data_IF_615469569488
#
_entry.id   IF_615469569488
#
_cell.length_a   1.000
_cell.length_b   1.000
_cell.length_c   1.000
_cell.angle_alpha   90.00
_cell.angle_beta   90.00
_cell.angle_gamma   90.00
#
_symmetry.space_group_name_H-M   'P 1'
#
loop_
_entity.id
_entity.type
_entity.pdbx_description
1 polymer ?
#
# COMPACT_ATOMS: atom_id res chain seq x y z
N UNK A 1 -5.89 -14.57 8.47
CA UNK A 1 -6.18 -13.54 7.41
C UNK A 1 -8.13 -13.79 7.05
N UNK A 2 -8.29 -15.40 6.84
CA UNK A 2 -9.69 -15.69 5.76
C UNK A 2 -10.20 -15.90 7.51
N UNK A 3 -10.16 -16.71 8.56
CA UNK A 3 -10.37 -16.39 10.04
C UNK A 3 -10.78 -14.85 10.42
N UNK A 4 -10.22 -14.15 10.41
CA UNK A 4 -9.68 -12.41 10.89
C UNK A 4 -11.42 -11.86 9.77
N UNK A 5 -11.06 -11.91 8.80
CA UNK A 5 -12.70 -11.37 7.98
C UNK A 5 -13.75 -12.07 8.39
N UNK A 6 -14.07 -13.42 8.50
CA UNK A 6 -15.24 -13.91 9.10
C UNK A 6 -15.03 -13.09 10.47
N UNK A 7 -14.82 -13.23 10.98
CA UNK A 7 -14.54 -12.88 12.41
C UNK A 7 -15.55 -10.97 12.48
N UNK A 8 -14.26 -10.04 11.62
CA UNK A 8 -15.31 -8.84 11.32
C UNK A 8 -16.11 -8.42 10.78
N UNK A 9 -16.63 -9.59 10.14
CA UNK A 9 -17.93 -9.65 9.32
C UNK A 9 -19.09 -10.02 10.24
N UNK A 10 -19.12 -10.40 11.51
CA UNK A 10 -19.41 -10.98 12.43
C UNK A 10 -19.80 -9.90 13.50
N UNK A 11 -19.40 -9.11 13.52
CA UNK A 11 -19.51 -7.98 14.37
C UNK A 11 -18.92 -6.64 14.21
N UNK A 12 -20.03 -5.60 15.06
CA UNK A 12 -19.55 -3.98 13.93
C UNK A 12 -18.55 -3.14 14.93
N UNK A 13 -17.39 -3.84 15.64
CA UNK A 13 -16.51 -3.61 16.30
C UNK A 13 -15.60 -2.09 15.53
N UNK A 14 -14.55 -1.58 15.87
CA UNK A 14 -14.02 -0.98 15.02
C UNK A 14 -12.77 -2.00 15.12
N UNK A 15 -12.05 -1.75 14.02
CA UNK A 15 -10.73 -2.58 14.02
C UNK A 15 -9.50 -1.90 14.10
N UNK A 16 -8.86 -2.89 14.91
CA UNK A 16 -7.34 -2.33 15.50
C UNK A 16 -6.16 -3.63 14.16
N UNK A 17 -5.48 -3.21 13.67
CA UNK A 17 -4.14 -3.94 13.34
C UNK A 17 -2.83 -3.28 13.81
N UNK A 18 -1.84 -3.95 14.20
CA UNK A 18 -0.54 -3.48 14.97
C UNK A 18 0.60 -3.91 14.05
N UNK A 19 1.16 -3.54 13.61
CA UNK A 19 3.00 -3.53 13.01
C UNK A 19 3.93 -3.35 13.31
N UNK A 20 3.75 -4.73 14.39
CA UNK A 20 5.51 -4.68 15.18
C UNK A 20 6.43 -4.99 14.63
N UNK A 21 7.66 -4.22 14.64
CA UNK A 21 8.91 -4.22 14.05
C UNK A 21 8.38 -5.29 12.84
N UNK A 22 7.74 -4.43 11.74
CA UNK A 22 7.54 -5.62 10.48
C UNK A 22 8.69 -5.20 9.17
N UNK A 23 9.35 -5.95 8.99
CA UNK A 23 10.69 -5.65 8.07
C UNK A 23 9.96 -5.59 6.10
N UNK A 24 8.77 -6.00 6.37
CA UNK A 24 7.82 -5.96 5.06
C UNK A 24 7.06 -7.88 4.74
N UNK A 25 7.46 -8.25 3.18
CA UNK A 25 7.43 -9.26 3.16
C UNK A 25 6.61 -9.53 1.77
N UNK A 26 5.52 -10.06 1.22
CA UNK A 26 4.72 -10.41 -0.14
C UNK A 26 3.77 -8.98 -0.09
N UNK A 27 4.20 -8.31 -1.61
CA UNK A 27 3.50 -7.57 -2.45
C UNK A 27 1.61 -7.36 -2.22
N UNK A 28 1.62 -8.94 -2.80
CA UNK A 28 0.13 -9.36 -2.89
C UNK A 28 -0.70 -9.72 -1.39
N UNK A 29 0.12 -9.86 -0.33
CA UNK A 29 -0.78 -9.98 0.90
C UNK A 29 -0.68 -8.51 1.35
N UNK A 30 0.48 -7.12 1.13
CA UNK A 30 0.22 -6.17 1.36
C UNK A 30 -1.20 -5.25 0.74
N UNK A 31 -1.14 -5.63 -0.65
CA UNK A 31 -2.31 -5.19 -1.17
C UNK A 31 -3.51 -5.78 -0.91
N UNK A 32 -4.12 -7.19 -0.91
CA UNK A 32 -5.34 -7.93 0.04
C UNK A 32 -5.18 -7.36 1.62
N UNK A 33 -4.46 -7.06 2.19
CA UNK A 33 -4.59 -6.22 3.83
C UNK A 33 -5.06 -4.72 3.33
N UNK A 34 -4.72 -3.82 2.42
CA UNK A 34 -4.77 -2.84 2.40
C UNK A 34 -6.29 -2.89 1.58
N UNK A 35 -6.53 -3.75 0.79
CA UNK A 35 -8.18 -3.66 0.33
C UNK A 35 -9.05 -4.24 1.12
N UNK A 36 -8.62 -5.26 1.95
CA UNK A 36 -9.76 -5.63 3.38
C UNK A 36 -9.56 -4.47 3.98
N UNK A 37 -9.02 -3.26 4.81
CA UNK A 37 -8.83 -2.55 5.24
C UNK A 37 -9.95 -1.26 5.00
N UNK A 38 -9.51 -1.27 3.21
CA UNK A 38 -10.50 0.14 2.49
C UNK A 38 -10.83 -0.27 1.01
N UNK A 39 -11.75 -0.87 0.64
CA UNK A 39 -12.29 -1.67 -0.16
C UNK A 39 -12.54 -0.97 -1.26
N UNK A 40 -12.60 0.37 -1.30
CA UNK A 40 -12.95 1.54 -2.03
C UNK A 40 -11.90 1.96 -2.95
N UNK A 41 -10.55 1.92 -2.37
CA UNK A 41 -9.17 2.70 -2.57
C UNK A 41 -8.61 1.79 -3.84
N UNK A 42 -7.75 2.17 -4.79
CA UNK A 42 -6.98 1.56 -5.36
C UNK A 42 -5.59 0.84 -4.84
N UNK A 43 -6.01 -0.27 -4.78
CA UNK A 43 -4.31 -0.83 -4.11
C UNK A 43 -3.24 -1.35 -5.31
N UNK A 44 -3.17 -0.84 -6.23
CA UNK A 44 -2.51 -1.53 -7.33
C UNK A 44 -1.42 -0.35 -7.38
N UNK A 45 -0.28 -1.15 -6.85
CA UNK A 45 0.78 -0.01 -6.41
C UNK A 45 1.35 0.34 -8.31
N UNK A 46 1.79 1.56 -8.47
CA UNK A 46 1.84 2.39 -9.72
C UNK A 46 3.71 2.03 -9.29
N UNK A 47 4.05 1.54 -9.98
CA UNK A 47 6.05 1.10 -10.14
C UNK A 47 6.49 1.44 -11.13
N UNK A 48 8.12 2.17 -10.79
CA UNK A 48 9.30 1.71 -12.16
C UNK A 48 9.98 0.83 -11.35
N UNK A 49 10.35 -0.16 -11.89
CA UNK A 49 11.72 -0.85 -12.37
C UNK A 49 13.51 -0.45 -12.86
N UNK A 50 14.16 -0.24 -11.28
CA UNK A 50 15.53 0.31 -11.71
C UNK A 50 16.08 -0.43 -12.76
N UNK A 51 16.81 -0.01 -13.66
CA UNK A 51 17.23 -0.56 -14.54
C UNK A 51 18.62 -1.52 -14.17
N UNK A 52 18.91 -2.41 -14.40
CA UNK A 52 20.26 -3.34 -13.92
C UNK A 52 20.11 -4.68 -14.54
N UNK A 53 20.98 -5.44 -14.53
CA UNK A 53 21.29 -6.55 -14.59
C UNK A 53 19.96 -7.68 -13.85
N UNK A 54 20.21 -7.16 -12.55
CA UNK A 54 19.95 -8.02 -11.73
C UNK A 54 18.16 -7.71 -11.85
N UNK A 55 17.65 -6.88 -12.08
CA UNK A 55 16.29 -6.30 -12.53
C UNK A 55 15.52 -7.31 -13.99
N UNK A 56 16.64 -7.29 -14.64
CA UNK A 56 16.65 -7.70 -16.18
C UNK A 56 16.26 -9.43 -15.45
N UNK A 57 17.23 -10.02 -14.63
CA UNK A 57 16.95 -11.14 -14.80
C UNK A 57 15.65 -11.82 -13.68
N UNK A 58 15.14 -10.78 -13.19
CA UNK A 58 14.08 -11.42 -12.16
C UNK A 58 13.03 -11.08 -13.18
N UNK A 59 12.88 -10.06 -14.35
CA UNK A 59 12.09 -9.87 -14.69
C UNK A 59 11.68 -10.81 -15.58
N UNK A 60 12.71 -11.66 -16.49
CA UNK A 60 12.33 -12.64 -16.82
C UNK A 60 12.36 -14.39 -16.48
N UNK A 61 12.64 -14.00 -15.13
CA UNK A 61 12.47 -15.26 -14.78
C UNK A 61 10.80 -15.25 -13.81
N UNK A 62 10.15 -14.57 -13.79
CA UNK A 62 8.65 -14.32 -13.40
C UNK A 62 7.96 -13.08 -12.69
N UNK A 63 8.96 -12.51 -12.14
CA UNK A 63 8.05 -10.58 -11.46
C UNK A 63 7.75 -9.79 -12.90
N UNK A 64 7.76 -9.82 -13.84
CA UNK A 64 7.01 -9.25 -14.91
C UNK A 64 5.56 -10.00 -15.32
N UNK A 65 5.36 -11.01 -14.36
CA UNK A 65 3.61 -11.32 -14.52
C UNK A 65 2.53 -10.25 -14.23
N UNK A 66 3.51 -9.71 -12.96
CA UNK A 66 2.42 -8.84 -12.18
C UNK A 66 2.28 -7.46 -12.64
N UNK A 67 3.31 -7.41 -13.51
CA UNK A 67 2.86 -5.78 -14.11
C UNK A 67 2.03 -5.68 -15.21
N UNK A 68 1.86 -4.79 -15.45
CA UNK A 68 0.61 -4.33 -16.55
C UNK A 68 1.30 -2.48 -17.30
N UNK A 69 0.42 -2.77 -17.92
CA UNK A 69 0.10 -1.24 -18.33
C UNK A 69 -0.39 -0.51 -18.05
N UNK A 70 -0.45 0.69 -17.22
CA UNK A 70 -1.39 1.09 -16.98
C UNK A 70 -2.40 2.11 -17.76
N UNK A 71 -2.13 2.85 -18.97
CA UNK A 71 -3.08 2.84 -20.09
C UNK A 71 -3.79 2.02 -20.92
N UNK A 72 -3.51 0.73 -20.80
CA UNK A 72 -4.16 -0.31 -21.80
C UNK A 72 -4.65 -2.00 -21.21
N UNK A 73 -4.01 -1.63 -19.83
CA UNK A 73 -4.16 -3.11 -18.67
C UNK A 73 -3.46 -4.30 -19.62
N UNK A 74 -2.67 -3.95 -20.81
CA UNK A 74 -2.16 -4.85 -20.99
C UNK A 74 -0.87 -5.57 -20.50
N UNK A 75 -0.21 -6.91 -19.96
CA UNK A 75 0.44 -7.34 -19.37
C UNK A 75 1.89 -6.99 -20.00
N UNK A 76 3.15 -6.49 -19.08
CA UNK A 76 3.97 -6.41 -19.76
C UNK A 76 5.14 -7.39 -20.08
N UNK A 77 4.48 -8.64 -19.68
CA UNK A 77 5.25 -9.68 -20.07
C UNK A 77 4.59 -10.42 -21.37
N UNK A 78 4.73 -10.51 -22.16
CA UNK A 78 4.23 -11.82 -23.11
C UNK A 78 3.63 -12.90 -23.19
N UNK A 79 3.41 -13.74 -23.58
CA UNK A 79 2.66 -15.04 -23.50
C UNK A 79 3.93 -16.08 -23.63
N UNK A 80 3.77 -17.00 -23.02
CA UNK A 80 4.75 -18.12 -22.98
C UNK A 80 5.36 -18.47 -24.38
N UNK A 81 6.60 -18.49 -24.58
CA UNK A 81 6.71 -18.80 -26.13
C UNK A 81 7.66 -19.84 -26.33
N UNK A 82 8.27 -20.20 -25.38
CA UNK A 82 9.18 -21.66 -25.21
C UNK A 82 9.20 -23.12 -24.54
N UNK A 83 8.79 -23.69 -24.81
CA UNK A 83 8.27 -25.25 -24.47
C UNK A 83 9.60 -25.48 -22.99
N UNK A 84 10.66 -25.30 -23.08
CA UNK A 84 12.37 -25.88 -22.63
C UNK A 84 12.43 -24.58 -21.54
N UNK A 85 12.05 -25.00 -19.87
CA UNK A 85 12.15 -24.53 -19.01
C UNK A 85 13.88 -23.87 -18.62
N UNK A 86 14.71 -24.00 -19.09
CA UNK A 86 15.93 -23.08 -18.82
C UNK A 86 16.20 -22.08 -19.38
N UNK A 87 15.50 -21.78 -21.07
CA UNK A 87 15.72 -20.47 -21.67
C UNK A 87 14.11 -19.93 -21.44
N UNK A 88 13.97 -19.32 -20.16
CA UNK A 88 12.65 -18.34 -19.35
C UNK A 88 13.19 -17.30 -19.95
N UNK A 89 13.13 -16.76 -20.82
CA UNK A 89 13.67 -15.29 -21.60
C UNK A 89 12.31 -14.77 -22.24
N UNK A 90 11.48 -13.86 -21.44
CA UNK A 90 10.68 -12.96 -22.32
C UNK A 90 11.61 -11.85 -22.89
N UNK A 91 10.78 -11.20 -23.69
CA UNK A 91 10.99 -10.29 -24.79
C UNK A 91 10.69 -9.33 -23.72
N UNK A 92 11.28 -8.58 -22.80
CA UNK A 92 11.44 -7.26 -22.06
C UNK A 92 10.21 -6.01 -22.52
N UNK A 93 10.15 -6.16 -24.15
CA UNK A 93 10.28 -5.07 -25.06
C UNK A 93 10.45 -3.81 -24.70
N UNK A 94 9.85 -2.76 -25.42
CA UNK A 94 10.17 -1.16 -25.54
C UNK A 94 9.41 -0.83 -24.14
N UNK A 95 9.07 -1.26 -23.55
CA UNK A 95 8.99 -0.96 -22.06
C UNK A 95 10.24 -0.92 -20.75
N UNK A 96 10.90 -2.06 -21.00
CA UNK A 96 12.22 -2.11 -20.37
C UNK A 96 13.42 -1.36 -21.03
N UNK A 97 13.13 -1.60 -22.93
CA UNK A 97 14.58 -1.46 -23.41
C UNK A 97 14.48 0.00 -23.27
N UNK A 98 13.47 0.77 -23.45
CA UNK A 98 13.49 2.61 -23.42
C UNK A 98 13.45 3.10 -22.40
N UNK A 99 14.09 3.13 -21.17
CA UNK A 99 14.07 3.20 -19.86
C UNK A 99 13.87 4.97 -19.31
N UNK A 100 12.58 5.24 -19.03
CA UNK A 100 12.74 6.99 -18.20
C UNK A 100 13.63 7.08 -17.67
N UNK A 101 14.78 8.21 -18.10
CA UNK A 101 15.59 8.80 -17.67
C UNK A 101 14.98 10.08 -16.58
N UNK A 102 15.47 9.65 -15.26
CA UNK A 102 15.22 11.20 -14.62
C UNK A 102 16.44 11.66 -13.99
N UNK A 103 16.31 12.83 -14.16
CA UNK A 103 17.77 13.90 -13.17
C UNK A 103 17.58 14.15 -12.23
N UNK A 104 18.71 13.89 -11.05
CA UNK A 104 18.56 14.44 -9.67
C UNK A 104 19.95 15.42 -9.84
N UNK A 105 19.90 16.29 -10.29
CA UNK A 105 20.95 17.40 -10.43
C UNK A 105 21.90 16.42 -11.46
N UNK A 106 23.19 16.51 -10.92
CA UNK A 106 24.57 15.75 -11.87
C UNK A 106 23.63 14.04 -12.32
N UNK A 107 23.14 13.19 -11.37
CA UNK A 107 22.85 12.35 -11.18
C UNK A 107 21.62 11.51 -12.54
N UNK A 108 21.74 10.81 -13.37
CA UNK A 108 20.91 10.12 -14.01
C UNK A 108 20.72 8.85 -13.11
N UNK A 109 18.97 8.71 -12.99
CA UNK A 109 18.62 7.61 -12.94
C UNK A 109 17.87 7.00 -13.34
N UNK A 110 17.48 5.86 -14.19
CA UNK A 110 17.07 5.12 -15.14
C UNK A 110 16.12 3.98 -14.69
N UNK A 111 14.68 4.01 -15.19
CA UNK A 111 14.25 3.34 -14.11
C UNK A 111 12.77 2.84 -15.79
N UNK A 112 12.14 2.25 -15.56
CA UNK A 112 11.43 1.50 -16.71
C UNK A 112 10.20 2.39 -16.90
N UNK A 113 9.56 2.28 -18.12
CA UNK A 113 8.06 3.10 -18.03
C UNK A 113 7.68 2.90 -16.82
N UNK A 114 6.41 3.60 -16.27
CA UNK A 114 5.50 2.61 -15.73
C UNK A 114 4.50 1.92 -15.50
N UNK A 115 4.60 1.29 -14.73
CA UNK A 115 3.29 -0.36 -14.49
C UNK A 115 2.68 0.20 -13.40
N UNK A 116 1.16 -0.74 -13.43
CA UNK A 116 0.33 -1.43 -12.36
C UNK A 116 0.95 -2.52 -11.62
N UNK A 117 1.01 -2.71 -10.73
CA UNK A 117 1.06 -4.53 -10.14
C UNK A 117 0.12 -4.52 -9.57
N UNK A 118 -0.76 -5.78 -10.51
CA UNK A 118 -2.10 -6.03 -10.34
C UNK A 118 -1.65 -7.56 -9.64
N UNK A 119 -2.52 -8.30 -8.83
CA UNK A 119 -2.17 -9.69 -8.22
C UNK A 119 -3.94 -9.99 -8.34
N UNK A 120 -3.78 -11.22 -8.08
CA UNK A 120 -5.34 -11.79 -8.00
C UNK A 120 -6.26 -11.12 -6.70
N UNK A 121 -7.26 -11.40 -7.35
CA UNK A 121 -8.61 -11.26 -5.93
C UNK A 121 -8.94 -11.73 -5.23
N UNK A 122 -9.07 -11.52 -4.24
CA UNK A 122 -8.96 -12.56 -2.73
C UNK A 122 -10.42 -11.82 -2.20
N UNK A 123 -10.60 -12.70 -0.94
CA UNK A 123 -11.94 -12.97 0.10
C UNK A 123 -11.52 -11.32 0.55
N UNK A 124 -12.94 -10.69 0.49
CA UNK A 124 -13.01 -8.87 1.00
C UNK A 124 -14.28 -8.84 1.94
N UNK A 125 -14.25 -8.30 3.21
CA UNK A 125 -14.76 -8.34 3.83
C UNK A 125 -16.42 -7.95 3.59
N UNK A 126 -17.53 -8.31 3.72
CA UNK A 126 -18.81 -7.82 3.32
C UNK A 126 -19.65 -6.53 3.66
N UNK A 127 -19.21 -6.19 5.20
CA UNK A 127 -19.36 -5.47 6.00
C UNK A 127 -18.33 -4.26 6.19
N UNK A 128 -17.38 -3.95 5.61
CA UNK A 128 -16.49 -2.83 5.63
C UNK A 128 -16.83 -1.54 6.64
N UNK A 129 -15.48 -1.49 7.69
CA UNK A 129 -15.85 -0.09 7.99
C UNK A 129 -15.51 1.14 7.89
N UNK A 130 -15.83 2.37 8.33
CA UNK A 130 -15.33 3.14 8.15
C UNK A 130 -14.09 3.41 8.11
N UNK A 131 -13.10 4.23 7.70
CA UNK A 131 -12.12 4.45 7.63
C UNK A 131 -11.69 5.57 8.93
N UNK A 132 -12.70 6.40 9.67
CA UNK A 132 -12.64 6.60 11.39
C UNK A 132 -12.49 5.39 12.53
N UNK A 133 -13.15 4.46 11.64
CA UNK A 133 -13.01 2.80 12.85
C UNK A 133 -12.26 1.97 12.78
N UNK A 134 -11.06 2.28 11.62
CA UNK A 134 -9.78 1.79 11.53
C UNK A 134 -8.65 2.25 12.24
N UNK A 135 -7.64 1.76 13.00
CA UNK A 135 -6.94 2.11 13.71
C UNK A 135 -5.94 1.13 13.61
N UNK A 136 -4.53 1.85 12.70
CA UNK A 136 -3.56 0.70 12.31
C UNK A 136 -2.17 1.52 13.04
N UNK A 137 -1.95 0.77 13.97
CA UNK A 137 0.25 1.44 15.07
C UNK A 137 1.11 0.62 13.61
N UNK A 138 1.26 1.59 13.66
CA UNK A 138 3.14 1.08 13.20
C UNK A 138 3.95 1.70 14.17
N UNK A 139 5.35 0.83 14.58
CA UNK A 139 6.64 1.06 14.77
C UNK A 139 7.52 2.54 14.06
N UNK A 140 8.65 2.70 14.47
CA UNK A 140 9.79 3.14 13.35
C UNK A 140 10.01 2.22 12.39
N UNK A 141 9.58 0.81 12.68
CA UNK A 141 9.95 -0.57 12.39
C UNK A 141 9.16 -0.89 10.70
N UNK A 142 8.36 -0.46 10.21
CA UNK A 142 7.39 -0.57 9.20
C UNK A 142 8.13 -0.35 8.02
N UNK A 143 8.78 -1.61 7.29
CA UNK A 143 9.43 -1.53 5.68
C UNK A 143 8.93 -2.36 4.56
N UNK A 144 9.15 -2.12 3.58
CA UNK A 144 9.05 -2.25 2.12
C UNK A 144 7.00 -3.20 2.23
N UNK A 145 6.73 -4.03 2.22
CA UNK A 145 5.14 -4.41 2.68
C UNK A 145 4.42 -4.38 3.53
N UNK A 146 4.66 -3.90 4.33
CA UNK A 146 4.41 -2.95 5.80
C UNK A 146 4.01 -1.76 5.36
N UNK A 147 5.12 -0.81 4.64
CA UNK A 147 5.22 0.50 4.35
C UNK A 147 4.14 0.97 3.39
N UNK A 148 4.07 -0.04 2.30
CA UNK A 148 3.51 -0.21 1.77
C UNK A 148 1.35 0.69 2.05
N UNK A 149 1.32 -0.75 2.83
CA UNK A 149 0.22 -0.92 3.70
C UNK A 149 -0.01 0.80 4.38
N UNK A 150 0.84 0.88 5.07
CA UNK A 150 0.85 2.28 5.80
C UNK A 150 0.06 3.67 5.14
N UNK A 151 1.12 3.49 4.39
CA UNK A 151 1.27 4.54 3.14
C UNK A 151 0.27 4.73 2.19
N UNK A 152 -0.17 3.52 1.91
CA UNK A 152 -1.57 3.47 1.15
C UNK A 152 -2.70 3.73 1.60
N UNK A 153 -2.66 3.83 2.29
CA UNK A 153 -3.63 4.04 3.65
C UNK A 153 -4.08 5.45 3.88
N UNK A 154 -2.65 6.12 3.93
CA UNK A 154 -2.68 7.32 4.49
C UNK A 154 -2.82 8.47 3.67
N UNK A 155 -2.47 8.06 2.19
CA UNK A 155 -2.72 8.70 0.98
C UNK A 155 -4.02 8.70 0.58
N UNK A 156 -4.96 7.37 0.94
CA UNK A 156 -5.99 7.28 0.66
C UNK A 156 -7.12 7.81 1.79
N UNK A 157 -6.30 8.23 3.22
CA UNK A 157 -6.99 8.45 4.18
C UNK A 157 -7.94 7.30 3.86
N UNK A 158 -7.73 5.75 4.08
CA UNK A 158 -8.67 4.65 4.37
C UNK A 158 -8.30 4.08 6.02
N UNK A 159 -7.45 5.21 6.82
CA UNK A 159 -7.52 4.58 8.48
C UNK A 159 -7.05 5.80 8.98
N UNK A 160 -6.66 5.60 10.05
CA UNK A 160 -6.37 6.26 11.23
C UNK A 160 -5.04 5.82 11.51
N UNK A 161 -3.92 6.70 11.30
CA UNK A 161 -2.43 5.94 12.06
C UNK A 161 -2.15 6.10 13.10
N UNK A 162 -1.48 5.52 13.59
CA UNK A 162 -0.85 5.49 15.06
C UNK A 162 0.79 5.35 15.44
N UNK A 163 1.28 6.31 15.72
CA UNK A 163 2.70 5.81 15.97
C UNK A 163 2.36 5.35 17.62
N UNK A 164 3.71 3.86 17.78
CA UNK A 164 3.72 3.82 18.98
C UNK A 164 4.96 3.06 19.30
N UNK A 165 5.66 3.07 20.30
CA UNK A 165 7.00 2.92 20.63
C UNK A 165 7.82 4.33 20.56
N UNK A 166 9.68 3.93 20.66
CA UNK A 166 9.98 5.37 19.75
C UNK A 166 10.16 6.27 21.12
N UNK A 167 11.38 7.43 20.58
CA UNK A 167 11.50 8.46 21.60
C UNK A 167 10.36 9.28 22.17
N UNK A 168 10.56 8.81 23.45
CA UNK A 168 9.13 9.75 23.79
C UNK A 168 8.71 11.02 24.46
N UNK A 169 10.22 11.43 23.74
CA UNK A 169 10.05 13.40 23.62
C UNK A 169 10.03 14.02 22.45
N UNK A 170 10.15 12.52 21.11
CA UNK A 170 10.14 12.92 19.91
C UNK A 170 8.92 13.79 19.39
N UNK A 171 8.62 14.36 18.54
CA UNK A 171 7.58 15.30 17.78
C UNK A 171 6.88 14.35 16.68
N UNK A 172 5.62 14.17 16.85
CA UNK A 172 4.51 13.60 15.84
C UNK A 172 5.03 14.04 14.98
N UNK A 173 5.02 15.35 14.06
CA UNK A 173 5.75 15.66 12.89
C UNK A 173 7.16 15.08 12.99
N UNK A 174 8.15 14.18 13.53
CA UNK A 174 8.85 13.50 13.26
C UNK A 174 9.02 12.09 13.30
N UNK A 175 7.41 10.94 13.23
CA UNK A 175 7.36 9.35 13.34
C UNK A 175 6.31 9.29 11.92
N UNK A 176 6.89 8.93 10.63
CA UNK A 176 6.83 8.19 9.87
C UNK A 176 5.86 7.34 9.58
N UNK A 177 5.22 7.15 8.90
CA UNK A 177 4.09 5.74 9.02
C UNK A 177 4.71 4.44 8.47
N UNK A 178 5.87 5.24 7.75
CA UNK A 178 6.48 4.15 7.73
C UNK A 178 7.80 3.96 6.52
N UNK A 179 8.63 3.50 6.19
CA UNK A 179 10.08 3.67 5.57
C UNK A 179 10.22 2.35 4.41
N UNK A 180 10.49 3.11 3.33
CA UNK A 180 11.19 2.62 2.28
C UNK A 180 9.84 1.56 1.87
N UNK A 181 8.54 2.21 1.01
CA UNK A 181 7.47 1.60 0.41
C UNK A 181 7.72 0.80 -1.03
N UNK A 182 8.83 0.35 -1.03
CA UNK A 182 9.69 0.12 -2.13
C UNK A 182 9.79 -1.83 -2.03
N UNK A 183 9.31 -2.58 -3.53
CA UNK A 183 9.45 -4.00 -3.55
C UNK A 183 11.27 -4.61 -3.79
N UNK A 184 11.17 -5.57 -2.93
CA UNK A 184 12.74 -6.02 -3.05
C UNK A 184 12.07 -7.35 -2.98
N UNK A 185 13.69 -7.80 -3.63
CA UNK A 185 13.64 -9.17 -4.26
C UNK A 185 14.71 -9.71 -3.25
N UNK A 186 14.26 -10.45 -1.96
CA UNK A 186 15.62 -11.79 -1.61
C UNK A 186 16.20 -12.61 -2.61
N UNK A 187 17.43 -12.85 -1.65
CA UNK A 187 18.50 -14.00 -2.70
C UNK A 187 18.21 -14.32 -4.36
N UNK A 188 18.29 -12.73 -4.86
CA UNK A 188 18.60 -12.67 -6.21
C UNK A 188 19.78 -13.46 -6.25
N UNK A 189 20.21 -14.25 -7.52
CA UNK A 189 21.25 -14.53 -8.04
C UNK A 189 22.57 -13.51 -8.10
N UNK A 190 23.88 -13.72 -7.46
CA UNK A 190 24.89 -13.47 -7.23
C UNK A 190 25.81 -13.59 -8.81
N UNK A 191 24.94 -12.74 -9.99
CA UNK A 191 25.82 -12.99 -11.38
C UNK A 191 26.66 -11.48 -11.65
N UNK A 192 28.00 -11.28 -11.50
CA UNK A 192 29.08 -12.28 -11.11
C UNK A 192 29.79 -12.90 -10.10
N UNK A 193 29.39 -12.47 -8.82
CA UNK A 193 29.92 -12.77 -7.75
C UNK A 193 29.47 -14.16 -7.20
N UNK A 194 29.36 -15.11 -8.01
CA UNK A 194 28.90 -16.67 -7.60
C UNK A 194 29.79 -16.97 -6.49
N UNK A 195 30.94 -16.67 -6.22
CA UNK A 195 31.77 -17.08 -4.83
C UNK A 195 31.03 -16.76 -3.58
N UNK A 196 30.36 -15.39 -3.40
CA UNK A 196 29.99 -15.29 -2.43
C UNK A 196 28.54 -16.00 -2.01
N UNK A 197 28.16 -16.92 -3.07
CA UNK A 197 27.52 -17.85 -2.31
C UNK A 197 27.88 -18.99 -1.57
N UNK A 198 29.12 -19.51 -2.32
CA UNK A 198 30.08 -20.65 -1.84
C UNK A 198 30.34 -20.13 -0.31
N UNK A 199 29.87 -18.51 -0.01
CA UNK A 199 30.61 -18.35 1.39
C UNK A 199 28.82 -18.22 2.26
N UNK A 200 28.12 -18.66 1.22
CA UNK A 200 26.60 -18.88 2.16
C UNK A 200 25.75 -17.18 2.07
N UNK A 201 26.43 -16.75 1.13
CA UNK A 201 25.77 -14.96 1.20
C UNK A 201 24.40 -15.17 0.39
N UNK A 202 23.77 -13.99 0.51
CA UNK A 202 22.36 -13.81 -0.03
C UNK A 202 22.60 -12.49 -0.91
N UNK A 203 22.17 -11.87 -1.66
CA UNK A 203 21.77 -10.84 -2.13
C UNK A 203 20.38 -10.79 -2.00
N UNK A 204 19.97 -9.28 -1.50
CA UNK A 204 18.68 -8.67 -1.29
C UNK A 204 18.90 -7.57 -2.53
N UNK A 205 18.04 -7.08 -3.00
CA UNK A 205 17.74 -5.98 -3.78
C UNK A 205 16.92 -5.12 -3.98
N UNK A 206 16.45 -3.94 -3.74
CA UNK A 206 15.48 -3.05 -4.16
C UNK A 206 15.14 -2.81 -5.57
N UNK A 207 14.32 -4.07 -6.20
CA UNK A 207 14.22 -3.64 -7.86
C UNK A 207 12.65 -2.36 -8.12
N UNK A 208 12.03 -2.21 -7.12
CA UNK A 208 10.66 -1.50 -7.92
C UNK A 208 10.34 -0.66 -6.85
N UNK A 209 10.74 0.70 -7.62
CA UNK A 209 9.75 2.19 -6.85
C UNK A 209 8.66 2.26 -7.13
N UNK A 210 8.15 2.58 -5.98
CA UNK A 210 6.76 2.58 -5.99
C UNK A 210 6.05 4.75 -5.80
N UNK A 211 5.30 4.67 -6.49
CA UNK A 211 4.70 6.37 -6.73
C UNK A 211 3.77 6.60 -5.91
N UNK A 212 3.40 7.82 -5.80
CA UNK A 212 2.24 8.58 -5.52
C UNK A 212 0.64 7.84 -6.63
N UNK A 213 -0.30 7.18 -6.07
CA UNK A 213 -1.80 7.38 -6.82
C UNK A 213 -1.62 8.70 -7.91
N UNK A 214 -1.08 8.94 -8.68
CA UNK A 214 -1.32 9.87 -9.54
C UNK A 214 -1.34 9.28 -10.98
N UNK A 215 -2.82 9.22 -10.95
CA UNK A 215 -3.08 8.44 -13.23
C UNK A 215 -2.14 9.37 -14.11
N UNK A 216 -2.16 10.17 -13.87
CA UNK A 216 -1.28 11.00 -15.03
C UNK A 216 0.32 10.15 -15.52
N UNK A 217 0.66 9.31 -14.60
CA UNK A 217 1.77 8.55 -14.33
C UNK A 217 2.99 8.91 -14.61
N UNK A 218 3.22 10.70 -13.78
CA UNK A 218 4.47 11.35 -14.34
C UNK A 218 5.06 12.12 -13.29
N UNK A 219 4.94 11.14 -12.01
CA UNK A 219 5.94 11.36 -11.08
C UNK A 219 7.17 10.91 -11.03
N UNK A 220 7.81 11.65 -10.31
CA UNK A 220 9.52 11.30 -11.08
C UNK A 220 10.17 11.22 -9.28
N UNK A 221 9.42 11.64 -7.97
CA UNK A 221 9.72 11.08 -6.80
C UNK A 221 9.14 9.92 -6.12
N UNK A 222 10.27 8.89 -5.92
CA UNK A 222 9.54 7.78 -5.55
C UNK A 222 9.05 7.80 -3.78
N UNK A 223 8.01 7.14 -3.33
CA UNK A 223 7.52 7.27 -2.08
C UNK A 223 8.34 6.98 -0.87
N UNK A 224 9.44 6.41 -1.61
CA UNK A 224 10.67 6.08 -0.55
C UNK A 224 11.31 7.15 -0.25
N UNK A 225 10.94 8.40 -0.94
CA UNK A 225 11.87 10.00 -0.65
C UNK A 225 11.08 10.59 0.26
N UNK A 226 9.53 10.12 0.33
CA UNK A 226 8.54 11.14 0.51
C UNK A 226 7.81 11.03 2.07
N UNK A 227 7.83 12.11 2.99
CA UNK A 227 7.45 11.73 4.27
C UNK A 227 6.06 12.10 4.45
N UNK A 228 5.26 10.49 5.31
CA UNK A 228 3.71 10.20 5.19
C UNK A 228 3.97 10.33 6.63
N UNK A 229 3.52 11.59 7.51
CA UNK A 229 3.38 12.08 9.18
C UNK A 229 2.14 10.74 9.87
N UNK A 230 2.14 10.13 10.78
CA UNK A 230 1.02 9.10 11.27
C UNK A 230 -0.20 10.67 12.01
N UNK A 231 -0.54 9.84 12.36
CA UNK A 231 -2.31 11.07 12.46
C UNK A 231 -2.56 11.03 14.23
N UNK A 232 -1.85 10.09 15.33
CA UNK A 232 -1.80 9.94 16.56
C UNK A 232 -0.33 9.10 17.01
N UNK A 233 -0.72 9.85 18.40
CA UNK A 233 0.84 8.90 19.21
C UNK A 233 0.34 8.19 20.09
N UNK A 234 0.38 7.06 20.28
CA UNK A 234 0.48 6.64 22.13
C UNK A 234 1.54 6.21 22.91
N UNK A 235 1.76 6.49 24.35
CA UNK A 235 2.84 6.29 24.70
C UNK A 235 2.53 5.08 25.42
N UNK A 236 2.61 3.50 24.15
CA UNK A 236 3.08 2.65 24.81
C UNK A 236 4.38 1.85 24.08
N UNK A 237 5.27 1.64 24.77
CA UNK A 237 6.48 1.53 24.25
C UNK A 237 6.31 -0.20 24.33
N UNK A 238 7.10 -0.37 23.02
CA UNK A 238 7.34 -1.98 22.71
C UNK A 238 6.21 -2.56 22.80
N UNK A 239 5.96 -3.42 21.35
CA UNK A 239 4.61 -4.53 21.61
C UNK A 239 5.12 -5.67 22.13
N UNK A 240 4.37 -6.26 22.91
CA UNK A 240 4.38 -7.47 23.65
C UNK A 240 2.99 -8.06 23.86
N UNK A 241 2.58 -9.31 23.66
CA UNK A 241 0.83 -10.21 23.69
C UNK A 241 0.54 -9.73 25.10
N UNK A 242 0.97 -9.08 26.12
CA UNK A 242 0.48 -9.12 27.46
C UNK A 242 -0.16 -7.42 27.21
N UNK A 243 0.45 -6.68 26.60
CA UNK A 243 -0.31 -5.50 26.09
C UNK A 243 -0.89 -5.15 25.11
N UNK A 244 -1.77 -6.55 24.80
CA UNK A 244 -2.89 -6.49 24.10
C UNK A 244 -3.99 -5.36 24.48
N UNK A 245 -4.48 -5.59 25.78
CA UNK A 245 -5.45 -4.56 26.49
C UNK A 245 -4.96 -2.89 26.42
N UNK A 246 -3.80 -2.85 26.46
CA UNK A 246 -3.21 -1.08 26.38
C UNK A 246 -3.62 -1.23 24.86
N UNK A 247 -2.92 -1.72 24.01
CA UNK A 247 -3.33 -0.99 22.72
C UNK A 247 -4.95 -0.71 22.43
N UNK A 248 -6.28 -2.23 22.66
CA UNK A 248 -7.44 -1.90 22.84
C UNK A 248 -8.11 -0.73 23.54
N UNK A 249 -7.22 0.00 24.74
CA UNK A 249 -7.84 0.94 25.57
C UNK A 249 -7.26 2.04 24.61
N UNK A 250 -6.28 2.39 23.78
CA UNK A 250 -5.91 3.38 22.89
C UNK A 250 -6.87 3.21 21.91
N UNK A 251 -7.43 2.03 21.08
CA UNK A 251 -7.65 2.08 19.95
C UNK A 251 -9.26 2.83 20.33
N UNK A 252 -9.81 2.50 21.68
CA UNK A 252 -11.24 2.90 21.99
C UNK A 252 -10.96 4.28 21.99
N UNK A 253 -10.29 4.97 22.66
CA UNK A 253 -10.24 6.58 23.41
C UNK A 253 -9.83 7.33 21.71
N UNK A 254 -8.90 6.75 20.88
CA UNK A 254 -9.27 7.16 19.72
C UNK A 254 -10.38 6.76 18.41
N UNK A 255 -10.92 6.10 18.49
CA UNK A 255 -11.93 6.31 17.99
C UNK A 255 -13.28 6.99 18.76
N UNK A 256 -13.18 7.03 20.33
CA UNK A 256 -14.10 7.75 20.40
C UNK A 256 -13.50 9.34 19.96
N UNK A 257 -12.66 9.42 20.13
CA UNK A 257 -12.24 10.69 19.63
C UNK A 257 -12.52 11.78 18.85
N UNK A 258 -12.28 10.48 17.41
CA UNK A 258 -12.50 10.43 16.07
C UNK A 258 -14.09 10.97 15.53
N UNK A 259 -15.06 10.41 16.55
CA UNK A 259 -16.19 10.92 16.39
C UNK A 259 -16.52 12.32 16.12
N UNK A 260 -16.26 13.09 16.67
CA UNK A 260 -16.30 14.86 16.67
C UNK A 260 -15.19 15.46 16.53
N UNK A 261 -13.78 14.47 16.59
CA UNK A 261 -12.57 15.32 16.03
C UNK A 261 -11.87 14.65 15.09
N UNK A 262 -10.69 15.13 14.85
CA UNK A 262 -9.73 15.20 13.64
C UNK A 262 -8.75 15.44 13.09
N UNK A 263 -7.84 14.88 12.91
CA UNK A 263 -6.17 15.18 12.98
C UNK A 263 -6.10 16.57 11.38
N UNK A 264 -5.80 17.70 11.59
CA UNK A 264 -6.05 18.79 10.83
C UNK A 264 -4.78 18.57 9.97
N UNK A 265 -4.10 18.13 10.02
CA UNK A 265 -3.02 17.70 8.96
C UNK A 265 -3.01 16.58 8.35
N UNK A 266 -3.95 15.70 8.36
CA UNK A 266 -4.47 14.70 7.09
C UNK A 266 -6.00 15.30 6.69
N UNK A 267 -5.63 15.80 5.75
CA UNK A 267 -6.94 15.95 4.74
C UNK A 267 -7.57 14.78 3.97
N UNK A 268 -6.51 13.65 4.09
CA UNK A 268 -7.31 12.73 3.07
C UNK A 268 -8.36 11.87 3.87
N UNK A 269 -8.20 12.01 5.72
CA UNK A 269 -9.08 11.07 6.08
C UNK A 269 -10.26 11.85 6.21
N UNK A 270 -11.54 11.74 5.97
CA UNK A 270 -12.96 12.22 5.64
C UNK A 270 -14.12 10.89 6.80
N UNK A 271 -14.39 11.88 7.44
CA UNK A 271 -16.02 11.64 7.70
C UNK A 271 -16.87 10.87 6.77
N UNK A 272 -16.75 9.72 6.38
CA UNK A 272 -18.05 9.51 5.41
C UNK A 272 -18.98 9.54 5.58
N UNK A 273 -20.09 10.09 4.80
CA UNK A 273 -21.67 10.08 5.56
C UNK A 273 -22.43 10.52 3.88
N UNK A 274 -23.55 9.80 3.85
CA UNK A 274 -24.31 9.71 2.35
C UNK A 274 -24.87 11.02 2.37
N UNK A 275 -25.24 11.77 3.00
CA UNK A 275 -25.50 13.34 2.99
C UNK A 275 -24.84 13.81 2.19
N UNK A 276 -23.17 13.44 1.98
CA UNK A 276 -22.41 14.55 1.08
C UNK A 276 -22.74 13.99 -0.13
N UNK A 277 -22.89 12.26 -0.56
CA UNK A 277 -23.50 12.13 -2.19
C UNK A 277 -23.78 13.07 -2.53
N UNK A 278 -24.99 13.84 -2.39
CA UNK A 278 -26.00 14.75 -3.23
C UNK A 278 -25.47 15.80 -3.05
N UNK A 279 -24.58 16.40 -2.23
CA UNK A 279 -23.87 17.89 -1.95
C UNK A 279 -22.82 18.09 -3.53
N UNK A 280 -21.76 16.91 -3.49
CA UNK A 280 -20.85 17.10 -4.16
C UNK A 280 -21.02 16.50 -5.73
N UNK A 281 -22.48 15.88 -6.17
CA UNK A 281 -22.89 15.51 -7.03
C UNK A 281 -21.79 15.00 -8.38
N UNK A 282 -20.99 14.23 -7.68
CA UNK A 282 -20.25 13.70 -8.77
C UNK A 282 -20.58 12.26 -9.34
N UNK A 283 -20.38 12.29 -10.45
CA UNK A 283 -20.94 10.79 -10.81
C UNK A 283 -19.54 9.68 -10.03
N UNK A 284 -20.90 8.29 -10.20
CA UNK A 284 -19.87 7.23 -9.04
C UNK A 284 -18.95 7.65 -7.93
N UNK A 285 -19.08 9.05 -7.86
CA UNK A 285 -18.36 9.20 -6.19
C UNK A 285 -19.32 9.52 -5.25
N UNK A 286 -18.70 8.96 -3.85
CA UNK A 286 -19.51 9.40 -2.30
C UNK A 286 -18.41 10.17 -1.69
N UNK A 287 -19.29 10.71 -1.20
CA UNK A 287 -18.49 11.82 0.24
C UNK A 287 -18.33 12.12 1.29
N UNK A 288 -17.79 12.62 1.98
CA UNK A 288 -17.60 12.78 3.54
C UNK A 288 -17.15 14.36 3.65
N UNK A 289 -16.89 14.67 5.40
CA UNK A 289 -16.75 15.38 5.50
C UNK A 289 -15.44 15.51 6.07
N UNK A 290 -14.45 16.82 5.08
CA UNK A 290 -13.55 16.88 5.52
C UNK A 290 -12.84 17.71 7.04
N UNK A 291 -11.67 17.47 7.57
CA UNK A 291 -11.11 17.54 8.71
C UNK A 291 -10.74 19.14 8.45
N UNK A 292 -11.45 20.37 9.73
CA UNK A 292 -11.61 21.39 9.55
C UNK A 292 -10.01 21.55 10.45
N UNK A 293 -9.48 23.15 9.84
CA UNK A 293 -8.23 23.48 10.99
C UNK A 293 -7.80 23.58 12.21
N UNK A 294 -9.73 23.42 12.68
CA UNK A 294 -9.52 23.37 14.44
C UNK A 294 -9.25 22.01 14.89
N UNK A 295 -9.44 21.21 14.17
CA UNK A 295 -9.16 19.83 14.85
C UNK A 295 -10.65 18.91 15.12
N UNK A 296 -12.09 19.87 14.30
CA UNK A 296 -12.88 19.28 14.27
C UNK A 296 -13.74 19.07 12.83
N UNK A 297 -14.00 17.89 13.07
CA UNK A 297 -15.21 17.27 11.57
C UNK A 297 -15.78 18.67 10.99
N UNK A 298 -15.59 19.36 10.28
CA UNK A 298 -16.46 20.47 9.29
C UNK A 298 -17.71 20.04 8.80
N UNK A 299 -18.30 20.60 8.25
CA UNK A 299 -19.59 20.19 7.47
C UNK A 299 -19.61 20.73 5.81
N UNK A 300 -18.60 20.63 5.46
CA UNK A 300 -18.05 20.56 3.90
C UNK A 300 -17.69 19.54 3.47
N UNK A 301 -18.52 19.30 2.47
CA UNK A 301 -18.62 17.94 1.85
C UNK A 301 -17.44 17.84 0.93
N UNK A 302 -16.57 16.71 0.48
CA UNK A 302 -15.62 16.50 -0.17
C UNK A 302 -16.06 14.88 -1.03
N UNK A 303 -15.05 14.59 -2.29
CA UNK A 303 -15.13 13.26 -2.24
C UNK A 303 -14.07 12.59 -1.87
N UNK A 304 -14.70 11.58 -1.25
CA UNK A 304 -14.31 10.49 -0.79
C UNK A 304 -13.82 9.29 -1.53
N UNK A 305 -14.52 8.55 -1.74
CA UNK A 305 -14.03 6.99 -2.58
C UNK A 305 -15.27 7.00 -3.66
N UNK A 306 -14.83 6.36 -4.56
CA UNK A 306 -15.54 5.89 -5.97
C UNK A 306 -16.08 4.49 -6.05
N UNK A 307 -17.34 4.33 -6.50
CA UNK A 307 -17.71 3.08 -7.17
C UNK A 307 -16.65 2.04 -7.98
N UNK A 308 -17.13 0.68 -7.42
CA UNK A 308 -16.41 -0.19 -7.99
C UNK A 308 -16.62 -0.55 -9.28
N UNK A 309 -15.29 -0.77 -10.06
CA UNK A 309 -14.92 -0.24 -11.18
C UNK A 309 -14.47 1.31 -11.65
N UNK A 310 -14.29 2.16 -10.58
CA UNK A 310 -13.45 3.69 -10.79
C UNK A 310 -12.86 3.95 -9.95
N UNK A 311 -11.95 4.57 -10.19
CA UNK A 311 -10.87 4.95 -9.18
C UNK A 311 -10.87 6.36 -9.23
N UNK A 312 -10.77 6.72 -7.88
CA UNK A 312 -10.59 8.04 -6.88
C UNK A 312 -9.29 9.10 -7.88
N UNK A 313 -9.38 10.17 -8.67
CA UNK A 313 -8.63 10.40 -8.90
C UNK A 313 -8.42 12.15 -8.37
N UNK A 314 -7.87 11.83 -7.59
CA UNK A 314 -7.81 13.03 -6.31
C UNK A 314 -7.52 14.64 -6.80
N UNK A 315 -5.59 14.41 -7.98
CA UNK A 315 -5.57 15.65 -8.19
C UNK A 315 -6.73 16.33 -9.36
N UNK A 316 -7.69 15.79 -9.70
CA UNK A 316 -8.76 16.39 -10.78
C UNK A 316 -10.08 15.86 -9.84
N UNK A 317 -9.92 15.75 -8.73
CA UNK A 317 -11.25 15.28 -7.99
C UNK A 317 -12.56 14.74 -8.22
N UNK A 318 -12.27 13.58 -8.94
CA UNK A 318 -13.42 12.91 -9.98
C UNK A 318 -12.77 11.03 -9.68
N UNK A 319 -14.05 10.56 -10.37
CA UNK A 319 -13.77 9.32 -10.46
C UNK A 319 -13.49 8.70 -11.75
N UNK A 320 -12.38 8.18 -12.45
CA UNK A 320 -11.77 7.75 -13.71
C UNK A 320 -12.36 6.12 -13.42
N UNK A 321 -12.22 5.65 -15.05
CA UNK A 321 -12.53 4.03 -14.75
C UNK A 321 -11.60 3.83 -14.73
N UNK A 322 -11.54 2.61 -14.18
CA UNK A 322 -10.36 1.65 -14.09
C UNK A 322 -10.48 0.29 -14.93
N UNK A 323 -9.46 0.35 -16.01
CA UNK A 323 -8.91 0.03 -17.05
C UNK A 323 -8.61 -1.47 -16.56
N UNK A 324 -8.31 -1.41 -15.67
CA UNK A 324 -7.89 -2.81 -15.12
C UNK A 324 -9.03 -4.00 -13.78
N UNK A 325 -10.20 -2.50 -13.74
CA UNK A 325 -10.77 -3.82 -12.64
C UNK A 325 -11.73 -5.21 -13.25
N UNK A 326 -11.44 -5.64 -14.58
CA UNK A 326 -11.95 -6.89 -14.66
C UNK A 326 -10.54 -8.24 -14.30
N UNK A 327 -9.60 -7.49 -13.89
CA UNK A 327 -8.85 -8.54 -12.96
C UNK A 327 -8.29 -9.59 -13.83
N UNK A 328 -7.10 -9.77 -13.05
CA UNK A 328 -6.19 -11.31 -14.17
C UNK A 328 -6.68 -12.63 -13.66
N UNK A 329 -7.13 -13.51 -14.43
CA UNK A 329 -7.30 -14.85 -14.15
C UNK A 329 -6.42 -15.59 -12.97
N UNK A 330 -7.27 -16.20 -12.24
CA UNK A 330 -5.60 -16.77 -11.65
C UNK A 330 -5.45 -17.83 -11.94
N UNK A 331 -4.27 -17.40 -11.88
CA UNK A 331 -3.01 -18.98 -12.26
C UNK A 331 -2.12 -19.27 -11.05
N UNK A 332 -2.69 -20.42 -10.16
CA UNK A 332 -2.09 -20.26 -8.89
C UNK A 332 -1.26 -21.25 -9.06
N UNK A 333 -0.06 -19.97 -8.42
CA UNK A 333 1.01 -20.48 -8.16
C UNK A 333 1.31 -20.13 -6.99
N UNK A 334 1.21 -21.82 -6.03
CA UNK A 334 1.67 -22.19 -4.88
C UNK A 334 2.98 -21.36 -4.35
N UNK A 335 2.92 -20.15 -4.16
CA UNK A 335 4.20 -19.77 -2.76
C UNK A 335 4.20 -19.78 -1.33
N UNK A 336 4.31 -20.98 -0.66
CA UNK A 336 4.18 -20.77 0.58
C UNK A 336 4.86 -19.84 1.13
N UNK A 337 5.19 -19.38 1.90
CA UNK A 337 5.66 -18.64 2.99
C UNK A 337 4.73 -17.92 4.24
N UNK A 338 5.84 -17.87 5.29
CA UNK A 338 4.90 -17.50 6.78
C UNK A 338 4.94 -15.88 7.31
N UNK A 339 4.11 -15.94 7.69
CA UNK A 339 3.48 -14.98 8.45
C UNK A 339 3.60 -14.73 9.96
N UNK A 340 4.51 -13.83 10.37
CA UNK A 340 4.75 -13.32 12.00
C UNK A 340 4.18 -11.67 11.91
N UNK A 341 2.50 -12.09 12.39
CA UNK A 341 1.95 -11.07 12.34
C UNK A 341 0.16 -11.24 12.92
N UNK A 342 -0.19 -10.77 14.31
CA UNK A 342 -1.05 -10.90 15.20
C UNK A 342 -2.23 -9.84 14.88
N UNK A 343 -3.51 -10.16 14.24
CA UNK A 343 -4.36 -9.73 14.02
C UNK A 343 -5.77 -10.01 14.77
N UNK A 344 -5.68 -9.22 15.96
CA UNK A 344 -6.77 -9.45 17.27
C UNK A 344 -7.70 -8.45 16.77
N UNK A 345 -8.82 -9.34 17.50
CA UNK A 345 -10.21 -8.51 17.54
C UNK A 345 -10.58 -7.88 18.95
N UNK A 346 -11.11 -6.67 19.25
CA UNK A 346 -11.66 -6.52 20.16
C UNK A 346 -12.76 -6.89 20.86
N UNK A 347 -13.32 -7.69 21.58
CA UNK A 347 -14.37 -7.95 22.32
C UNK A 347 -15.31 -7.05 23.22
#
# INVERSE_FOLDING_TARGET
ILNCIDLFDSNNYPIQVIFPKNGGGSGNYSQWIEKILSPYDDVNYIVSLRESDYTKHVLKTGFAVNLYDPKTCQQRRSKWTSIIPIINSFPLGDWYSNPNIIKYGDVEHKVTQPSIEVFPKMKLMKHPRNPTEIVVYTDSYCYSACSMITKGLKEWGGAILVGFDGDPDGKDEEFEVGLSPTNVIESVPLLPHIWMEVYGYNLGISVGETYRYNYEYNETIPREFLTDMIDERVNVYQFSNYKINEFAEQTKKIVEKYQTKCNPKNKRLVKRDSICDNEINIKHGHGGYECGDNGEWSTKCVLSYCDSGYKFDYINNKCIKDICSNGVPISIINVSMVIIGIIALIL
#
